data_IF_295167957711
#
_entry.id   IF_295167957711
#
_cell.length_a   1.000
_cell.length_b   1.000
_cell.length_c   1.000
_cell.angle_alpha   90.00
_cell.angle_beta   90.00
_cell.angle_gamma   90.00
#
_symmetry.space_group_name_H-M   'P 1'
#
loop_
_entity.id
_entity.type
_entity.pdbx_description
1 polymer ?
#
# COMPACT_ATOMS: atom_id res chain seq x y z
N UNK A 1 8.69 26.18 -5.50
CA UNK A 1 8.23 24.39 -5.51
C UNK A 1 9.59 23.68 -4.53
N UNK A 2 8.74 22.76 -3.58
CA UNK A 2 9.95 21.95 -2.86
C UNK A 2 10.23 21.01 -3.32
N UNK A 3 11.58 20.56 -3.27
CA UNK A 3 12.62 19.44 -4.17
C UNK A 3 13.76 19.34 -3.31
N UNK A 4 13.61 17.24 -3.48
CA UNK A 4 14.72 16.83 -2.51
C UNK A 4 15.99 16.62 -3.83
N UNK A 5 16.77 16.78 -3.58
CA UNK A 5 17.70 16.24 -4.18
C UNK A 5 18.67 14.94 -3.72
N UNK A 6 18.53 14.08 -4.05
CA UNK A 6 19.41 12.63 -3.44
C UNK A 6 20.18 12.29 -4.73
N UNK A 7 21.03 12.02 -3.91
CA UNK A 7 22.42 10.90 -4.68
C UNK A 7 23.04 9.91 -3.75
N UNK A 8 24.02 9.04 -4.34
CA UNK A 8 25.09 8.45 -3.37
C UNK A 8 25.72 9.18 -2.36
N UNK A 9 26.55 8.80 -1.31
CA UNK A 9 26.85 9.64 -0.55
C UNK A 9 28.67 9.29 -1.41
N UNK A 10 29.09 10.78 -1.25
CA UNK A 10 31.10 10.84 -1.76
C UNK A 10 31.70 9.70 -0.95
N UNK A 11 31.40 9.55 0.25
CA UNK A 11 32.17 8.22 1.00
C UNK A 11 31.91 7.26 0.45
N UNK A 12 32.02 6.74 -0.90
CA UNK A 12 32.26 5.33 -1.39
C UNK A 12 33.68 4.65 -1.33
N UNK A 13 33.85 4.40 -0.18
CA UNK A 13 35.15 3.55 -0.38
C UNK A 13 34.09 1.96 -0.72
N UNK A 14 35.02 0.99 -1.99
CA UNK A 14 34.89 -0.05 -2.03
C UNK A 14 34.47 -1.08 -0.94
N UNK A 15 33.14 -0.87 -0.55
CA UNK A 15 32.27 -1.36 0.49
C UNK A 15 31.77 -3.08 -0.31
N UNK A 16 32.31 -3.59 -1.45
CA UNK A 16 32.15 -5.12 -1.44
C UNK A 16 33.22 -5.81 -0.98
N UNK A 17 33.99 -5.40 -0.07
CA UNK A 17 34.83 -6.44 0.52
C UNK A 17 34.40 -7.16 1.69
N UNK A 18 33.89 -8.52 1.59
CA UNK A 18 33.30 -9.27 2.59
C UNK A 18 34.07 -9.13 3.83
N UNK A 19 33.50 -8.69 4.50
CA UNK A 19 33.20 -8.33 5.88
C UNK A 19 32.83 -7.24 6.98
N UNK A 20 32.62 -6.26 5.88
CA UNK A 20 31.79 -4.98 7.04
C UNK A 20 30.48 -5.58 7.43
N UNK A 21 29.76 -5.31 9.10
CA UNK A 21 28.62 -5.18 9.17
C UNK A 21 27.60 -4.85 8.03
N UNK A 22 26.51 -5.43 7.83
CA UNK A 22 25.23 -5.05 7.30
C UNK A 22 24.55 -4.03 8.03
N UNK A 23 24.07 -2.84 7.20
CA UNK A 23 23.54 -1.84 7.84
C UNK A 23 22.23 -2.24 8.27
N UNK A 24 21.92 -2.13 9.47
CA UNK A 24 20.89 -2.17 9.74
C UNK A 24 19.32 -1.11 9.93
N UNK A 25 18.45 -1.76 8.97
CA UNK A 25 16.76 -0.35 9.04
C UNK A 25 15.69 -1.66 9.34
N UNK A 26 14.72 -1.00 10.10
CA UNK A 26 13.68 -1.60 10.75
C UNK A 26 12.74 -1.07 9.93
N UNK A 27 12.13 -1.88 9.23
CA UNK A 27 10.78 -1.21 8.33
C UNK A 27 9.79 -0.68 9.18
N UNK A 28 8.70 0.06 8.92
CA UNK A 28 7.93 1.24 9.37
C UNK A 28 7.05 -0.46 9.53
N UNK A 29 6.00 -0.05 10.23
CA UNK A 29 4.74 -1.06 10.24
C UNK A 29 3.49 -1.20 8.87
N UNK A 30 3.30 -2.29 8.31
CA UNK A 30 2.35 -1.93 7.41
C UNK A 30 1.53 -1.16 7.53
N UNK A 31 1.15 -0.02 6.89
CA UNK A 31 0.05 0.33 6.83
C UNK A 31 -1.73 -0.45 6.31
N UNK A 32 -1.04 -1.36 5.23
CA UNK A 32 -2.24 -2.15 4.95
C UNK A 32 -3.11 -3.39 6.29
N UNK A 33 -1.54 -3.32 7.08
CA UNK A 33 -2.04 -4.19 8.11
C UNK A 33 -2.87 -3.46 9.13
N UNK A 34 -2.40 -2.40 9.50
CA UNK A 34 -2.66 -1.51 10.72
C UNK A 34 -4.11 -0.93 9.99
N UNK A 35 -4.60 -0.39 8.65
CA UNK A 35 -5.96 0.05 8.54
C UNK A 35 -7.17 -1.22 9.05
N UNK A 36 -6.78 -2.22 8.80
CA UNK A 36 -7.45 -3.58 9.10
C UNK A 36 -7.45 -4.05 10.69
N UNK A 37 -6.52 -3.38 11.26
CA UNK A 37 -6.69 -3.44 12.71
C UNK A 37 -7.36 -3.02 13.26
N UNK A 38 -6.97 -1.48 12.82
CA UNK A 38 -7.96 -0.39 13.50
C UNK A 38 -9.39 -0.48 13.14
N UNK A 39 -10.21 -1.11 12.16
CA UNK A 39 -11.27 -1.04 11.75
C UNK A 39 -12.04 -2.15 12.06
N UNK A 40 -11.26 -3.14 12.24
CA UNK A 40 -11.74 -4.26 13.20
C UNK A 40 -11.88 -3.95 14.95
N UNK A 41 -10.90 -3.48 15.44
CA UNK A 41 -11.02 -2.86 16.49
C UNK A 41 -12.06 -2.03 16.96
N UNK A 42 -12.40 -1.04 15.85
CA UNK A 42 -13.68 -0.10 15.77
C UNK A 42 -14.85 -0.80 16.01
N UNK A 43 -14.87 -2.03 15.12
CA UNK A 43 -16.05 -2.51 14.86
C UNK A 43 -16.25 -3.57 16.66
N UNK A 44 -15.26 -3.89 17.16
CA UNK A 44 -15.42 -4.84 18.42
C UNK A 44 -16.03 -3.86 19.61
N UNK A 45 -16.77 -4.47 20.50
CA UNK A 45 -16.68 -4.20 22.08
C UNK A 45 -15.04 -4.33 22.82
N UNK A 46 -14.98 -3.85 23.49
CA UNK A 46 -14.43 -3.12 24.61
C UNK A 46 -12.79 -2.10 24.08
N UNK A 47 -12.29 -2.00 24.58
CA UNK A 47 -10.62 -1.30 24.53
C UNK A 47 -9.78 -2.70 23.75
N UNK A 48 -9.31 -2.14 22.49
CA UNK A 48 -8.01 -3.17 21.62
C UNK A 48 -6.85 -1.71 22.30
N UNK A 49 -5.54 -2.68 22.31
CA UNK A 49 -4.18 -2.14 21.81
C UNK A 49 -3.61 -2.43 20.82
N UNK A 50 -3.06 -1.30 20.13
CA UNK A 50 -2.34 -1.76 18.83
C UNK A 50 -0.87 -1.40 18.80
N UNK A 51 0.46 -2.47 19.13
CA UNK A 51 1.49 -2.04 19.05
C UNK A 51 2.58 -1.84 17.86
N UNK A 52 3.37 -1.28 18.15
CA UNK A 52 4.66 -1.09 16.70
C UNK A 52 3.67 -0.49 15.99
N UNK A 53 3.08 0.55 15.84
CA UNK A 53 2.34 1.92 14.85
C UNK A 53 3.25 2.88 14.26
N UNK A 54 3.36 2.78 13.07
CA UNK A 54 3.55 3.95 12.66
C UNK A 54 2.59 4.92 11.83
N UNK A 55 2.89 5.84 12.38
CA UNK A 55 1.49 7.22 11.89
C UNK A 55 1.64 7.67 10.76
N UNK A 56 1.00 7.63 9.83
CA UNK A 56 1.33 8.27 8.42
C UNK A 56 -0.14 8.39 8.06
N UNK A 57 0.01 9.56 7.25
CA UNK A 57 -1.21 10.21 7.27
C UNK A 57 -2.85 9.71 6.60
N UNK A 58 -2.53 8.90 5.58
CA UNK A 58 -3.58 7.35 5.36
C UNK A 58 -4.14 6.47 7.01
N UNK A 59 -3.49 6.27 8.09
CA UNK A 59 -3.44 5.61 9.29
C UNK A 59 -4.31 6.91 9.86
N UNK A 60 -3.89 7.93 10.12
CA UNK A 60 -4.39 9.23 10.48
C UNK A 60 -6.09 9.60 9.69
N UNK A 61 -6.14 9.48 8.68
CA UNK A 61 -8.02 9.61 8.01
C UNK A 61 -8.54 8.55 8.53
N UNK A 62 -8.06 6.98 8.60
CA UNK A 62 -8.95 6.07 9.17
C UNK A 62 -9.34 6.38 10.74
N UNK A 63 -8.42 6.63 11.38
CA UNK A 63 -8.73 7.11 12.34
C UNK A 63 -9.92 8.51 12.88
N UNK A 64 -9.95 9.77 11.95
CA UNK A 64 -10.23 10.60 11.83
C UNK A 64 -11.66 9.70 11.40
N UNK A 65 -12.19 9.15 10.80
CA UNK A 65 -13.42 8.53 10.34
C UNK A 65 -14.29 7.28 11.44
N UNK A 66 -13.28 6.62 12.18
CA UNK A 66 -13.75 5.62 13.46
C UNK A 66 -13.91 7.10 14.63
N UNK A 67 -13.16 8.19 14.63
CA UNK A 67 -13.54 9.13 15.41
C UNK A 67 -14.79 9.53 15.16
N UNK A 68 -15.21 9.65 13.81
CA UNK A 68 -16.49 10.76 13.25
C UNK A 68 -17.65 9.56 14.00
N UNK A 69 -17.56 8.37 14.11
CA UNK A 69 -18.48 7.33 14.14
C UNK A 69 -18.37 6.84 16.13
N UNK A 70 -18.03 7.98 16.53
CA UNK A 70 -17.81 8.18 18.16
C UNK A 70 -17.00 6.96 18.64
N UNK A 71 -16.30 6.24 17.90
CA UNK A 71 -14.87 5.55 18.68
C UNK A 71 -13.54 6.77 19.05
N UNK A 72 -13.38 6.29 20.04
CA UNK A 72 -11.75 6.60 21.18
C UNK A 72 -10.62 6.55 20.23
N UNK A 73 -9.98 6.99 19.06
CA UNK A 73 -8.65 6.90 19.24
C UNK A 73 -7.78 7.42 19.51
N UNK A 74 -7.00 6.89 20.19
CA UNK A 74 -5.68 7.36 21.36
C UNK A 74 -4.45 6.87 20.29
N UNK A 75 -3.10 7.99 20.00
CA UNK A 75 -1.92 7.88 19.69
C UNK A 75 -0.95 8.22 20.58
N UNK A 76 -0.45 7.01 21.04
CA UNK A 76 0.52 6.77 22.42
C UNK A 76 2.06 6.99 21.47
N UNK A 77 3.15 6.65 22.16
CA UNK A 77 4.62 6.84 20.89
C UNK A 77 4.81 5.81 20.42
N UNK A 78 4.32 3.98 20.79
CA UNK A 78 4.61 2.91 19.91
C UNK A 78 3.46 2.04 19.59
N UNK A 79 2.39 2.72 20.07
CA UNK A 79 0.92 2.07 20.15
C UNK A 79 -0.45 3.38 19.66
N UNK A 80 -1.44 2.49 18.88
CA UNK A 80 -3.10 3.24 19.06
C UNK A 80 -3.28 2.37 20.10
N UNK A 81 -4.64 3.08 20.56
CA UNK A 81 -5.70 2.53 21.40
C UNK A 81 -7.22 2.88 20.90
N UNK A 82 -7.43 1.89 20.42
CA UNK A 82 -9.36 2.00 20.06
C UNK A 82 -10.34 1.69 21.29
N UNK A 83 -10.94 2.98 21.57
CA UNK A 83 -11.80 2.46 22.78
C UNK A 83 -13.16 3.18 22.24
N UNK A 84 -13.84 3.22 22.91
CA UNK A 84 -15.06 3.90 23.67
C UNK A 84 -16.18 2.74 22.74
N UNK A 85 -17.34 3.74 22.44
CA UNK A 85 -18.61 2.62 21.66
C UNK A 85 -19.03 3.39 20.30
N UNK A 86 -19.34 2.84 19.32
CA UNK A 86 -20.34 3.10 18.50
C UNK A 86 -21.45 4.22 18.51
N UNK A 87 -20.99 5.16 17.72
CA UNK A 87 -22.50 6.13 18.12
C UNK A 87 -23.34 5.84 16.55
N UNK A 88 -24.73 5.21 16.74
CA UNK A 88 -25.37 4.81 15.87
C UNK A 88 -27.00 5.48 16.12
N UNK A 89 -26.59 6.66 15.18
CA UNK A 89 -27.78 7.46 15.38
C UNK A 89 -27.96 7.80 13.90
N UNK A 90 -29.35 9.27 14.24
CA UNK A 90 -29.97 9.59 12.63
C UNK A 90 -28.67 10.79 12.05
N UNK A 91 -27.76 10.72 12.81
CA UNK A 91 -27.24 12.41 12.08
C UNK A 91 -26.22 11.56 11.18
N UNK A 92 -25.93 12.55 9.87
CA UNK A 92 -25.12 12.35 8.66
C UNK A 92 -23.73 12.28 9.48
N UNK A 93 -23.11 11.36 9.55
CA UNK A 93 -21.35 11.56 9.78
C UNK A 93 -20.45 12.16 8.69
N UNK A 94 -19.48 13.09 8.89
CA UNK A 94 -18.90 13.68 8.43
C UNK A 94 -17.82 12.59 8.28
N UNK A 95 -16.90 12.31 6.44
CA UNK A 95 -15.82 11.70 6.68
C UNK A 95 -15.07 11.83 5.97
N UNK A 96 -13.92 12.31 6.39
CA UNK A 96 -12.92 12.86 5.46
C UNK A 96 -11.95 11.74 5.56
N UNK A 97 -12.21 11.46 4.02
CA UNK A 97 -10.67 9.93 4.09
C UNK A 97 -9.21 10.81 3.86
N UNK A 98 -9.35 12.38 3.71
CA UNK A 98 -7.96 12.34 2.97
C UNK A 98 -7.87 12.15 1.36
N UNK A 99 -5.97 11.01 1.21
CA UNK A 99 -6.12 10.92 -0.28
C UNK A 99 -6.01 9.03 -0.06
N UNK A 100 -6.89 8.71 1.41
CA UNK A 100 -6.37 7.24 1.65
C UNK A 100 -7.63 6.68 1.06
N UNK A 101 -7.44 5.91 -0.60
CA UNK A 101 -8.25 5.09 -0.87
C UNK A 101 -9.28 3.62 0.18
N UNK A 102 -7.75 3.14 0.66
CA UNK A 102 -8.62 2.49 2.29
C UNK A 102 -9.65 2.84 2.97
N UNK A 103 -9.08 3.82 3.99
CA UNK A 103 -10.45 4.38 3.86
C UNK A 103 -11.39 4.24 3.26
N UNK A 104 -11.55 5.11 2.47
CA UNK A 104 -13.03 5.45 1.68
C UNK A 104 -13.30 3.80 1.29
N UNK A 105 -12.72 2.97 0.59
CA UNK A 105 -13.19 1.61 0.06
C UNK A 105 -13.36 0.68 1.22
N UNK A 106 -12.77 0.54 2.21
CA UNK A 106 -13.08 -0.23 3.26
C UNK A 106 -14.57 0.27 4.22
N UNK A 107 -14.62 1.71 4.84
CA UNK A 107 -15.66 2.17 5.31
C UNK A 107 -17.01 2.58 4.76
N UNK A 108 -16.90 2.37 3.35
CA UNK A 108 -18.33 3.10 2.63
C UNK A 108 -19.00 1.62 2.33
N UNK A 109 -18.70 0.60 2.70
CA UNK A 109 -19.74 -0.53 2.39
C UNK A 109 -19.96 -1.13 4.05
N UNK A 110 -19.28 -1.05 5.06
CA UNK A 110 -19.08 -0.85 6.76
C UNK A 110 -20.66 0.34 7.33
N UNK A 111 -20.05 1.32 7.13
CA UNK A 111 -21.29 2.04 7.06
C UNK A 111 -22.38 1.94 6.74
N UNK A 112 -22.49 1.62 5.43
CA UNK A 112 -23.48 0.93 4.72
C UNK A 112 -24.34 -0.32 6.06
N UNK A 113 -23.50 -1.29 6.01
CA UNK A 113 -24.27 -2.29 6.83
C UNK A 113 -24.60 -1.76 8.43
N UNK A 114 -23.75 -0.84 8.54
CA UNK A 114 -24.25 -0.41 10.29
C UNK A 114 -26.05 0.96 9.72
N UNK A 115 -26.09 1.00 8.47
CA UNK A 115 -26.94 1.83 8.76
C UNK A 115 -27.09 3.13 8.83
N UNK A 116 -25.53 3.81 9.10
CA UNK A 116 -25.74 5.08 9.21
C UNK A 116 -25.40 5.85 7.72
N UNK A 117 -25.98 6.81 8.30
CA UNK A 117 -25.80 8.04 7.12
C UNK A 117 -24.74 8.59 6.92
N UNK A 118 -23.76 9.14 6.09
CA UNK A 118 -22.45 9.78 5.74
C UNK A 118 -21.99 10.44 4.62
N UNK A 119 -21.24 11.75 4.92
CA UNK A 119 -20.88 12.05 3.55
C UNK A 119 -19.09 12.21 3.49
N UNK A 120 -18.87 11.08 2.92
CA UNK A 120 -17.50 10.85 2.39
C UNK A 120 -17.08 11.98 1.26
N UNK A 121 -15.44 12.94 2.06
CA UNK A 121 -15.04 13.27 1.38
C UNK A 121 -13.63 12.90 1.25
N UNK A 122 -12.73 13.78 0.19
CA UNK A 122 -11.57 13.68 -0.09
C UNK A 122 -10.68 14.44 -0.85
N UNK A 123 -9.40 14.31 -1.00
CA UNK A 123 -8.42 15.54 -1.57
C UNK A 123 -7.47 14.78 -2.64
N UNK A 124 -6.51 15.10 -3.45
CA UNK A 124 -5.58 14.95 -4.41
C UNK A 124 -6.23 13.78 -5.27
N UNK A 125 -5.94 12.97 -5.66
CA UNK A 125 -6.37 11.98 -7.10
C UNK A 125 -7.65 10.89 -6.67
N UNK A 126 -8.04 11.20 -5.22
CA UNK A 126 -9.11 10.29 -4.65
C UNK A 126 -10.40 10.34 -5.19
N UNK A 127 -10.69 11.27 -5.82
CA UNK A 127 -12.36 11.94 -6.12
C UNK A 127 -12.36 10.90 -7.65
N UNK A 128 -10.84 10.98 -8.77
CA UNK A 128 -10.97 10.59 -9.50
C UNK A 128 -10.84 8.88 -9.31
N UNK A 129 -10.51 8.05 -8.58
CA UNK A 129 -10.34 7.00 -8.41
C UNK A 129 -11.78 6.28 -8.33
N UNK A 130 -11.42 5.02 -9.47
CA UNK A 130 -12.98 4.47 -9.41
C UNK A 130 -13.41 3.29 -8.27
N UNK A 131 -14.54 3.52 -8.14
CA UNK A 131 -15.80 3.51 -6.92
C UNK A 131 -17.07 2.64 -7.63
N UNK A 132 -17.49 2.67 -8.61
CA UNK A 132 -18.56 2.32 -8.96
C UNK A 132 -18.40 0.69 -9.00
N UNK A 133 -17.92 -0.11 -9.33
CA UNK A 133 -17.97 -1.81 -8.96
C UNK A 133 -17.90 -1.63 -7.75
N UNK A 134 -17.95 -1.05 -6.86
CA UNK A 134 -18.57 -1.11 -5.82
C UNK A 134 -20.18 -0.23 -5.16
N UNK A 135 -19.95 0.95 -5.98
CA UNK A 135 -21.44 1.03 -5.91
C UNK A 135 -22.48 0.67 -6.13
N UNK A 136 -22.20 0.28 -7.56
CA UNK A 136 -23.39 -0.24 -8.30
C UNK A 136 -23.81 -1.67 -7.42
N UNK A 137 -22.87 -3.08 -6.16
CA UNK A 137 -23.39 -3.55 -5.72
C UNK A 137 -23.94 -2.72 -4.69
N UNK A 138 -23.65 -2.14 -4.10
CA UNK A 138 -24.44 -1.47 -2.63
C UNK A 138 -25.68 -0.82 -2.92
N UNK A 139 -25.95 -0.16 -4.49
CA UNK A 139 -26.82 0.26 -4.70
C UNK A 139 -28.36 -0.88 -4.80
N UNK A 140 -27.38 -2.24 -5.50
CA UNK A 140 -28.53 -3.42 -5.61
C UNK A 140 -28.83 -4.03 -4.19
N UNK A 141 -28.11 -3.50 -3.58
CA UNK A 141 -28.88 -3.95 -2.61
C UNK A 141 -29.29 -3.01 -0.94
N UNK A 142 -30.26 -1.85 -1.63
CA UNK A 142 -30.58 -1.45 -0.92
C UNK A 142 -30.08 -0.37 -0.55
N UNK A 143 -28.80 0.55 -0.47
CA UNK A 143 -28.05 1.38 -0.37
C UNK A 143 -27.95 2.37 -1.45
N UNK A 144 -28.71 3.49 -0.72
CA UNK A 144 -28.70 4.78 -1.52
C UNK A 144 -27.12 5.88 -1.54
N UNK A 145 -27.16 6.07 -3.03
CA UNK A 145 -25.94 6.97 -3.00
C UNK A 145 -25.84 8.04 -3.82
N UNK A 146 -25.77 8.94 -3.30
CA UNK A 146 -25.20 10.52 -3.85
C UNK A 146 -24.27 10.41 -4.13
N UNK A 147 -24.13 11.27 -6.09
CA UNK A 147 -22.49 11.84 -6.12
C UNK A 147 -22.71 12.83 -7.06
N UNK A 148 -21.60 13.86 -6.92
CA UNK A 148 -21.52 15.20 -7.50
C UNK A 148 -21.55 15.06 -9.68
N UNK A 149 -22.10 15.98 -9.87
CA UNK A 149 -22.18 16.31 -11.11
C UNK A 149 -20.72 16.08 -11.82
N UNK A 150 -20.53 15.71 -12.80
CA UNK A 150 -19.05 15.31 -13.39
C UNK A 150 -18.52 14.12 -13.54
N UNK A 151 -18.83 13.35 -12.88
CA UNK A 151 -18.06 12.18 -13.31
C UNK A 151 -17.01 11.56 -11.88
N UNK A 152 -16.93 12.47 -10.55
CA UNK A 152 -16.37 12.05 -9.92
C UNK A 152 -16.83 11.00 -8.75
N UNK A 153 -16.16 10.97 -8.02
CA UNK A 153 -17.13 9.82 -6.95
C UNK A 153 -16.61 10.06 -5.61
N UNK A 154 -16.22 11.49 -5.00
CA UNK A 154 -16.41 12.71 -4.06
C UNK A 154 -16.65 13.88 -4.00
N UNK A 155 -17.29 14.42 -3.65
CA UNK A 155 -18.38 13.40 -2.10
C UNK A 155 -18.70 12.59 -2.44
N UNK A 156 -19.48 11.63 -1.48
CA UNK A 156 -19.93 10.68 -1.62
C UNK A 156 -21.14 10.82 -0.52
N UNK A 157 -22.47 11.02 -0.51
CA UNK A 157 -23.38 10.57 0.11
C UNK A 157 -23.82 9.39 0.24
N UNK A 158 -24.12 8.60 1.53
CA UNK A 158 -24.50 7.29 2.05
C UNK A 158 -25.75 7.65 3.11
N UNK A 159 -26.70 7.09 2.49
CA UNK A 159 -27.79 6.60 3.04
C UNK A 159 -28.64 5.10 2.83
N UNK A 160 -29.13 4.68 3.29
CA UNK A 160 -29.91 3.65 3.69
C UNK A 160 -29.38 2.40 4.30
N UNK A 161 -30.10 1.29 4.29
CA UNK A 161 -29.26 -0.57 5.03
C UNK A 161 -28.67 -1.05 3.87
N UNK A 162 -27.56 -1.41 4.07
CA UNK A 162 -26.88 -2.64 3.23
C UNK A 162 -27.49 -4.12 3.79
N UNK A 163 -28.00 -4.66 2.67
CA UNK A 163 -28.65 -5.84 2.80
C UNK A 163 -28.23 -7.07 2.58
N UNK A 164 -27.95 -7.96 2.81
CA UNK A 164 -27.21 -9.85 2.77
C UNK A 164 -27.68 -10.08 1.17
N UNK A 165 -26.78 -11.14 0.86
CA UNK A 165 -27.47 -11.43 -0.95
C UNK A 165 -25.67 -11.73 -1.07
N UNK A 166 -25.77 -11.66 -2.56
CA UNK A 166 -24.90 -12.25 -3.86
C UNK A 166 -24.09 -10.83 -4.10
N UNK A 167 -22.84 -10.76 -3.76
CA UNK A 167 -21.67 -9.64 -4.62
C UNK A 167 -21.12 -10.44 -5.33
N UNK A 168 -21.34 -10.03 -6.89
CA UNK A 168 -20.33 -10.60 -7.68
C UNK A 168 -19.64 -9.34 -8.13
N UNK A 169 -18.25 -9.54 -8.47
CA UNK A 169 -16.91 -9.12 -8.79
C UNK A 169 -16.22 -9.44 -9.70
N UNK A 170 -15.69 -8.99 -10.93
CA UNK A 170 -14.33 -9.43 -11.57
C UNK A 170 -13.19 -9.18 -10.26
N UNK A 171 -12.62 -10.76 -10.49
CA UNK A 171 -11.42 -10.58 -9.35
C UNK A 171 -10.01 -9.57 -9.68
N UNK A 172 -10.11 -8.78 -10.95
CA UNK A 172 -9.12 -8.17 -11.50
C UNK A 172 -9.44 -6.37 -11.33
N UNK A 173 -10.59 -6.45 -10.42
CA UNK A 173 -10.49 -4.66 -10.02
C UNK A 173 -9.85 -4.48 -9.36
N UNK A 174 -10.44 -4.68 -7.94
CA UNK A 174 -9.75 -3.82 -6.76
C UNK A 174 -10.51 -5.01 -5.72
N UNK A 175 -8.91 -5.65 -4.84
CA UNK A 175 -8.97 -6.49 -3.85
C UNK A 175 -9.81 -5.61 -2.61
N UNK A 176 -9.36 -3.99 -2.39
CA UNK A 176 -10.24 -3.09 -1.60
C UNK A 176 -11.43 -3.08 -1.58
N UNK A 177 -12.62 -3.81 -2.61
CA UNK A 177 -13.89 -3.74 -2.68
C UNK A 177 -14.13 -5.10 -1.66
N UNK A 178 -13.54 -5.95 -2.02
CA UNK A 178 -14.00 -7.33 -1.13
C UNK A 178 -13.16 -7.45 -0.27
N UNK A 179 -12.60 -6.82 0.70
CA UNK A 179 -11.88 -6.17 1.86
C UNK A 179 -12.90 -5.43 2.68
N UNK A 180 -13.43 -4.52 1.89
CA UNK A 180 -14.73 -4.00 2.68
C UNK A 180 -15.80 -4.54 2.62
N UNK A 181 -16.34 -5.26 1.74
CA UNK A 181 -17.39 -6.05 1.93
C UNK A 181 -17.18 -7.37 2.98
N UNK A 182 -15.86 -7.87 3.36
CA UNK A 182 -15.74 -8.61 4.54
C UNK A 182 -15.61 -8.03 5.83
N UNK A 183 -15.84 -6.90 5.82
CA UNK A 183 -15.28 -6.18 6.98
C UNK A 183 -17.12 -5.77 7.46
N UNK A 184 -18.08 -5.80 6.28
CA UNK A 184 -19.12 -5.27 6.71
C UNK A 184 -20.06 -6.08 6.78
N UNK A 185 -20.69 -7.63 5.63
CA UNK A 185 -21.23 -8.66 5.89
C UNK A 185 -21.43 -9.26 7.03
N UNK A 186 -20.27 -9.33 7.80
CA UNK A 186 -20.54 -10.25 9.28
C UNK A 186 -21.43 -9.32 10.32
N UNK A 187 -21.63 -8.09 9.63
CA UNK A 187 -22.67 -7.03 10.25
C UNK A 187 -23.99 -7.21 9.99
N UNK A 188 -24.30 -7.99 9.01
CA UNK A 188 -26.02 -8.07 8.07
C UNK A 188 -26.45 -9.25 9.24
N UNK A 189 -27.84 -9.20 9.17
CA UNK A 189 -28.57 -10.37 10.01
C UNK A 189 -28.91 -11.64 8.96
N UNK A 190 -28.73 -11.29 7.57
CA UNK A 190 -28.53 -12.25 6.92
C UNK A 190 -27.66 -12.73 6.32
N UNK A 191 -26.87 -14.35 6.24
CA UNK A 191 -25.87 -14.59 5.25
C UNK A 191 -25.64 -13.83 3.59
N UNK A 192 -24.32 -13.97 3.58
CA UNK A 192 -24.03 -13.53 2.06
C UNK A 192 -23.00 -14.38 1.62
N UNK A 193 -22.93 -13.59 0.01
CA UNK A 193 -21.81 -14.84 -0.89
C UNK A 193 -20.72 -13.41 -1.22
N UNK A 194 -19.40 -13.53 -1.58
CA UNK A 194 -18.80 -12.76 -2.42
C UNK A 194 -18.12 -13.62 -3.61
N UNK A 195 -18.79 -13.92 -4.49
CA UNK A 195 -18.56 -14.34 -5.80
C UNK A 195 -17.51 -13.72 -6.87
N UNK A 196 -16.52 -14.50 -7.45
CA UNK A 196 -15.44 -13.53 -7.92
C UNK A 196 -15.60 -14.55 -9.84
N UNK A 197 -15.87 -13.65 -10.70
CA UNK A 197 -15.94 -13.47 -11.95
C UNK A 197 -14.98 -14.01 -12.70
N UNK A 198 -13.89 -13.82 -12.09
CA UNK A 198 -12.68 -13.55 -12.97
C UNK A 198 -11.46 -14.24 -11.84
N UNK A 199 -10.36 -14.71 -12.06
CA UNK A 199 -8.47 -14.97 -10.95
C UNK A 199 -8.84 -13.46 -10.48
N UNK A 200 -8.24 -14.05 -8.93
CA UNK A 200 -8.48 -13.11 -8.27
C UNK A 200 -6.66 -12.38 -8.12
N UNK A 201 -6.59 -11.43 -8.07
CA UNK A 201 -5.42 -10.01 -8.55
C UNK A 201 -5.27 -9.63 -7.24
N UNK A 202 -4.12 -9.57 -6.75
CA UNK A 202 -3.28 -8.94 -5.47
C UNK A 202 -4.43 -9.83 -4.21
N UNK A 203 -4.37 -10.91 -4.20
CA UNK A 203 -4.72 -12.04 -3.25
C UNK A 203 -4.45 -11.79 -1.90
N UNK A 204 -3.07 -11.74 -1.66
CA UNK A 204 -2.20 -11.53 -0.50
C UNK A 204 -3.42 -10.67 0.64
N UNK A 205 -3.95 -9.22 0.16
CA UNK A 205 -4.41 -8.08 1.00
C UNK A 205 -5.54 -8.87 1.09
N UNK A 206 -6.29 -9.98 0.72
CA UNK A 206 -7.92 -10.37 1.04
C UNK A 206 -7.23 -11.61 2.16
N UNK A 207 -6.40 -12.11 1.74
CA UNK A 207 -5.75 -12.65 2.80
C UNK A 207 -5.49 -12.17 4.07
N UNK A 208 -4.76 -11.12 4.25
CA UNK A 208 -4.18 -10.41 5.38
C UNK A 208 -6.44 -9.48 6.11
N UNK A 209 -6.96 -9.53 4.91
CA UNK A 209 -8.42 -9.01 5.81
C UNK A 209 -9.17 -10.43 6.69
N UNK A 210 -8.83 -11.73 5.76
CA UNK A 210 -9.30 -12.64 6.57
C UNK A 210 -8.76 -13.22 7.72
N UNK A 211 -7.73 -12.91 7.49
CA UNK A 211 -6.84 -13.42 9.07
C UNK A 211 -7.01 -12.16 10.33
N UNK A 212 -6.99 -11.11 10.03
CA UNK A 212 -7.21 -9.69 11.03
C UNK A 212 -8.59 -10.15 11.52
N UNK A 213 -9.61 -10.51 10.50
CA UNK A 213 -10.82 -10.94 10.52
C UNK A 213 -11.23 -12.42 12.10
N UNK A 214 -10.67 -12.78 11.18
CA UNK A 214 -10.15 -14.13 12.62
C UNK A 214 -9.89 -14.10 13.65
N UNK A 215 -8.80 -13.40 13.63
CA UNK A 215 -7.92 -12.55 14.94
C UNK A 215 -9.19 -11.62 16.04
N UNK A 216 -10.01 -11.12 15.23
CA UNK A 216 -11.57 -10.82 16.14
C UNK A 216 -12.94 -11.34 15.98
N UNK A 217 -12.19 -12.66 15.68
CA UNK A 217 -13.65 -14.11 15.83
C UNK A 217 -14.22 -13.74 14.97
N UNK A 218 -14.45 -13.04 13.91
CA UNK A 218 -15.38 -13.87 12.47
C UNK A 218 -14.62 -14.71 11.75
N UNK A 219 -16.03 -15.39 11.61
CA UNK A 219 -15.71 -16.70 10.81
C UNK A 219 -15.91 -16.28 9.36
N UNK A 220 -15.29 -16.37 8.03
CA UNK A 220 -15.60 -16.92 6.73
C UNK A 220 -14.81 -17.93 6.41
N UNK A 221 -15.89 -18.56 5.27
CA UNK A 221 -15.45 -19.77 4.91
C UNK A 221 -15.21 -19.17 3.31
N UNK A 222 -14.15 -20.13 2.92
CA UNK A 222 -13.80 -19.99 1.39
C UNK A 222 -14.72 -21.52 0.65
N UNK A 223 -15.09 -20.86 -0.48
CA UNK A 223 -15.74 -21.62 -1.54
C UNK A 223 -15.01 -21.51 -2.63
N UNK A 224 -16.18 -22.02 -3.30
CA UNK A 224 -14.95 -22.40 -5.31
C UNK A 224 -14.40 -21.21 -5.60
N UNK A 225 -15.16 -20.07 -5.76
CA UNK A 225 -15.56 -18.82 -6.75
C UNK A 225 -15.19 -17.53 -5.34
N UNK A 226 -15.18 -17.55 -4.47
CA UNK A 226 -15.21 -16.84 -3.52
C UNK A 226 -15.24 -16.67 -2.18
N UNK A 227 -16.26 -15.71 -1.08
CA UNK A 227 -16.47 -16.27 0.44
C UNK A 227 -17.30 -16.25 0.55
N UNK A 228 -17.83 -17.21 1.41
CA UNK A 228 -19.28 -17.44 2.30
C UNK A 228 -19.01 -16.59 3.61
N UNK A 229 -20.18 -15.34 3.91
CA UNK A 229 -20.35 -14.89 4.95
C UNK A 229 -21.56 -15.01 5.59
N UNK A 230 -21.71 -16.07 6.94
CA UNK A 230 -22.37 -16.16 7.76
C UNK A 230 -22.80 -14.57 8.19
N UNK A 231 -23.89 -14.17 8.61
CA UNK A 231 -24.51 -12.93 9.14
C UNK A 231 -24.46 -12.88 10.66
N UNK A 232 -24.67 -12.03 11.22
CA UNK A 232 -25.04 -12.21 12.84
C UNK A 232 -24.03 -12.02 13.61
N UNK A 233 -23.00 -11.78 13.31
CA UNK A 233 -21.56 -12.26 13.67
C UNK A 233 -21.03 -10.78 14.60
N UNK A 234 -20.43 -10.91 16.06
CA UNK A 234 -19.90 -9.68 16.67
C UNK A 234 -18.65 -9.89 16.47
N UNK A 235 -17.63 -8.30 16.40
CA UNK A 235 -16.36 -8.63 16.54
C UNK A 235 -15.73 -8.37 17.71
N UNK A 236 -14.81 -9.32 18.19
CA UNK A 236 -14.47 -9.67 19.67
C UNK A 236 -13.41 -8.89 19.72
N UNK A 237 -12.77 -7.98 20.55
CA UNK A 237 -11.31 -7.85 20.44
C UNK A 237 -10.40 -8.46 20.90
N UNK A 238 -9.20 -8.54 20.41
CA UNK A 238 -8.50 -10.08 21.33
C UNK A 238 -7.71 -9.09 22.42
N UNK A 239 -8.11 -7.68 23.00
CA UNK A 239 -7.51 -6.97 23.63
C UNK A 239 -6.06 -6.38 23.18
N UNK A 240 -4.82 -6.87 22.96
CA UNK A 240 -3.36 -6.76 22.65
C UNK A 240 -2.91 -7.34 21.47
N UNK A 241 -2.40 -6.56 20.20
CA UNK A 241 -1.85 -7.09 18.96
C UNK A 241 -0.94 -6.41 18.93
N UNK A 242 -0.10 -6.60 17.76
CA UNK A 242 1.09 -6.06 17.58
C UNK A 242 0.90 -5.96 15.75
N UNK A 243 1.27 -4.75 15.45
CA UNK A 243 0.78 -4.91 13.84
C UNK A 243 2.02 -5.21 13.26
N UNK A 244 2.14 -5.78 12.00
CA UNK A 244 3.15 -6.84 11.00
C UNK A 244 4.33 -5.69 10.62
N UNK A 245 5.39 -5.72 10.44
CA UNK A 245 6.46 -5.05 9.10
C UNK A 245 5.51 -4.64 8.33
N UNK A 246 5.93 -3.78 7.22
CA UNK A 246 5.77 -3.07 5.67
C UNK A 246 6.34 -3.81 5.03
N UNK A 247 6.33 -4.96 3.98
CA UNK A 247 6.82 -6.19 3.00
C UNK A 247 6.76 -4.59 1.85
N UNK A 248 5.85 -3.99 1.58
CA UNK A 248 5.67 -3.19 0.92
C UNK A 248 7.03 -1.80 0.79
N UNK A 249 7.01 -1.11 1.94
CA UNK A 249 7.94 -0.59 2.21
C UNK A 249 9.57 -1.51 2.37
N UNK A 250 9.36 -2.07 2.94
CA UNK A 250 10.66 -3.19 2.94
C UNK A 250 11.34 -3.14 1.74
N UNK A 251 10.37 -3.42 0.64
CA UNK A 251 11.11 -3.58 -0.78
C UNK A 251 12.20 -2.52 -1.31
N UNK A 252 12.04 -1.11 -0.60
CA UNK A 252 12.99 -0.27 -0.96
C UNK A 252 13.87 -0.55 -0.88
N UNK A 253 14.79 -0.76 0.90
CA UNK A 253 15.40 -1.15 1.42
C UNK A 253 15.91 -2.43 1.26
N UNK A 254 15.48 -3.68 0.70
CA UNK A 254 16.18 -4.77 0.09
C UNK A 254 16.58 -4.30 -1.58
N UNK A 255 15.94 -3.48 -2.42
CA UNK A 255 16.61 -3.67 -3.67
C UNK A 255 18.06 -2.27 -3.52
N UNK A 256 17.66 -1.29 -2.35
CA UNK A 256 18.63 -0.42 -2.16
C UNK A 256 19.79 -1.37 -1.79
N UNK A 257 19.86 -2.10 -1.10
CA UNK A 257 21.22 -3.52 -0.62
C UNK A 257 21.52 -4.30 -1.95
N UNK A 258 20.98 -4.46 -3.13
CA UNK A 258 21.10 -5.13 -4.20
C UNK A 258 21.74 -4.30 -5.12
N UNK A 259 21.02 -3.11 -5.49
CA UNK A 259 21.32 -2.16 -6.78
C UNK A 259 22.49 -1.36 -5.96
N UNK A 260 22.91 -1.04 -4.85
CA UNK A 260 24.10 -0.11 -3.89
C UNK A 260 24.80 -0.50 -3.85
N UNK A 261 25.65 0.14 -2.72
CA UNK A 261 26.62 -0.52 -2.52
C UNK A 261 27.34 -1.04 -1.35
N UNK A 262 26.08 -0.76 -0.32
CA UNK A 262 26.24 -1.45 1.11
C UNK A 262 25.81 -2.94 1.13
N UNK A 263 25.86 -3.73 2.23
CA UNK A 263 24.60 -4.39 2.73
C UNK A 263 23.60 -3.76 3.65
N UNK A 264 22.67 -4.38 3.43
CA UNK A 264 21.75 -4.57 4.01
C UNK A 264 20.88 -5.10 4.56
N UNK A 265 20.74 -5.05 5.88
CA UNK A 265 19.67 -5.72 7.46
C UNK A 265 18.44 -5.52 7.06
N UNK A 266 17.27 -5.84 6.44
CA UNK A 266 15.87 -5.35 6.51
C UNK A 266 14.97 -6.25 7.90
N UNK A 267 14.96 -5.54 8.64
CA UNK A 267 14.30 -5.92 10.53
C UNK A 267 13.02 -6.25 10.72
N UNK A 268 12.14 -7.16 11.10
CA UNK A 268 10.72 -6.62 11.47
C UNK A 268 10.13 -6.92 10.73
N UNK A 269 10.36 -8.39 9.88
CA UNK A 269 9.75 -8.96 8.64
C UNK A 269 9.08 -10.16 9.31
N UNK A 270 8.22 -10.58 8.98
CA UNK A 270 7.68 -11.76 9.43
C UNK A 270 7.76 -12.71 8.53
N UNK A 271 8.27 -13.87 7.75
CA UNK A 271 8.54 -14.76 6.76
C UNK A 271 6.32 -15.21 6.55
N UNK A 272 6.00 -15.43 7.69
CA UNK A 272 5.02 -16.01 7.52
C UNK A 272 3.51 -15.01 7.12
N UNK A 273 3.93 -13.76 6.83
CA UNK A 273 3.25 -12.72 6.59
C UNK A 273 2.73 -12.93 5.01
N UNK A 274 1.00 -12.60 5.31
CA UNK A 274 0.68 -12.71 3.77
C UNK A 274 0.26 -12.23 3.19
N UNK A 275 1.35 -10.47 3.14
CA UNK A 275 1.73 -9.21 2.18
C UNK A 275 2.32 -10.19 1.29
N UNK A 276 1.67 -10.01 0.25
CA UNK A 276 1.87 -9.88 -1.37
C UNK A 276 3.28 -9.77 -1.62
N UNK A 277 3.64 -8.36 -1.26
CA UNK A 277 5.06 -7.76 -1.36
C UNK A 277 6.30 -8.61 -1.09
N UNK A 278 6.22 -9.59 -0.08
CA UNK A 278 7.20 -10.11 0.00
C UNK A 278 7.68 -11.28 -1.29
N UNK A 279 7.04 -10.93 -2.28
CA UNK A 279 7.60 -11.65 -3.35
C UNK A 279 8.78 -10.98 -3.60
N UNK A 280 8.89 -10.05 -3.62
CA UNK A 280 10.09 -9.02 -3.92
C UNK A 280 11.67 -9.79 -3.48
N UNK A 281 11.68 -10.61 -3.06
CA UNK A 281 12.87 -11.39 -2.46
C UNK A 281 13.16 -12.33 -3.72
N UNK A 282 12.08 -13.21 -3.72
CA UNK A 282 12.17 -14.40 -5.22
C UNK A 282 11.66 -13.47 -6.54
N UNK A 283 11.33 -12.69 -6.55
CA UNK A 283 11.81 -11.83 -8.06
C UNK A 283 13.55 -11.26 -8.23
N UNK A 284 13.50 -10.88 -7.12
CA UNK A 284 14.76 -10.42 -7.35
C UNK A 284 16.01 -11.43 -7.04
N UNK A 285 15.84 -12.85 -6.23
CA UNK A 285 16.58 -13.66 -6.20
C UNK A 285 16.79 -14.43 -8.21
N UNK A 286 15.55 -14.31 -8.75
CA UNK A 286 15.10 -14.79 -9.70
C UNK A 286 15.81 -13.93 -10.98
N UNK A 287 16.11 -12.47 -10.53
CA UNK A 287 17.28 -11.59 -11.29
C UNK A 287 18.57 -11.56 -11.33
N UNK A 288 19.06 -12.53 -10.16
CA UNK A 288 20.68 -13.04 -9.33
C UNK A 288 20.84 -11.88 -8.22
N UNK A 289 20.11 -11.65 -7.46
CA UNK A 289 20.39 -11.10 -6.25
C UNK A 289 20.58 -12.69 -5.32
N UNK A 290 21.70 -11.61 -4.52
CA UNK A 290 22.14 -12.53 -3.44
C UNK A 290 21.43 -11.29 -2.19
N UNK A 291 20.35 -12.49 -1.69
CA UNK A 291 19.30 -12.19 -0.43
C UNK A 291 19.44 -13.69 0.24
N UNK A 292 19.32 -13.51 1.59
CA UNK A 292 18.75 -14.37 2.43
C UNK A 292 18.47 -13.44 3.71
N UNK A 293 16.65 -14.50 3.88
CA UNK A 293 16.07 -14.49 4.45
C UNK A 293 16.33 -15.49 5.90
N UNK A 294 16.61 -14.39 7.24
CA UNK A 294 17.19 -14.85 8.45
C UNK A 294 16.02 -14.59 9.47
N UNK A 295 15.25 -15.68 10.43
CA UNK A 295 14.01 -15.42 11.19
C UNK A 295 13.24 -13.70 10.48
N UNK A 296 13.42 -12.77 10.82
CA UNK A 296 12.71 -11.82 10.91
C UNK A 296 13.39 -10.40 10.13
N UNK A 297 14.78 -10.93 9.54
CA UNK A 297 14.79 -9.97 8.63
C UNK A 297 15.18 -10.54 7.48
N UNK A 298 15.57 -9.45 6.21
CA UNK A 298 16.11 -9.87 4.97
C UNK A 298 17.40 -8.99 4.61
N UNK A 299 18.49 -10.08 4.72
CA UNK A 299 19.79 -9.68 4.45
C UNK A 299 20.09 -9.47 2.67
N UNK A 300 20.09 -8.47 2.22
CA UNK A 300 20.20 -7.95 0.81
C UNK A 300 21.87 -7.56 0.56
N UNK A 301 22.37 -8.25 -0.33
CA UNK A 301 23.79 -7.74 -1.07
C UNK A 301 24.04 -7.72 -2.38
N UNK A 302 24.90 -6.07 -2.22
CA UNK A 302 25.12 -5.89 -3.80
C UNK A 302 25.35 -6.76 -4.66
N UNK A 303 24.58 -6.69 -5.94
CA UNK A 303 24.31 -8.08 -6.81
C UNK A 303 24.30 -7.77 -8.18
N UNK A 304 24.94 -8.03 -9.31
CA UNK A 304 24.75 -8.05 -10.59
C UNK A 304 23.35 -8.58 -10.94
N UNK A 305 22.10 -8.18 -11.34
CA UNK A 305 20.75 -8.00 -11.52
C UNK A 305 20.97 -8.38 -13.22
N UNK A 306 20.03 -9.30 -13.81
CA UNK A 306 20.09 -9.66 -14.93
C UNK A 306 17.89 -9.36 -15.46
N UNK A 307 17.81 -9.29 -16.54
CA UNK A 307 16.66 -9.44 -17.31
C UNK A 307 15.97 -10.45 -16.70
N UNK A 308 14.19 -10.29 -17.03
CA UNK A 308 13.26 -11.23 -16.65
C UNK A 308 11.72 -11.00 -16.74
N UNK A 309 11.44 -12.09 -16.73
CA UNK A 309 9.58 -11.56 -16.50
C UNK A 309 9.28 -10.98 -15.53
N UNK A 310 8.41 -10.35 -15.34
CA UNK A 310 7.69 -10.02 -13.90
C UNK A 310 6.16 -9.67 -13.90
N UNK A 311 5.43 -10.42 -13.58
CA UNK A 311 4.18 -10.57 -13.49
C UNK A 311 3.53 -9.40 -12.38
N UNK A 312 3.06 -8.21 -12.84
CA UNK A 312 2.41 -7.74 -11.57
C UNK A 312 1.07 -7.43 -11.09
N UNK A 313 0.39 -9.00 -11.05
CA UNK A 313 -1.10 -9.23 -10.96
C UNK A 313 -0.84 -9.32 -9.39
N UNK A 314 -0.06 -9.71 -9.25
CA UNK A 314 -0.45 -10.04 -7.36
C UNK A 314 0.77 -8.93 -6.76
N UNK A 315 2.02 -8.18 -7.59
CA UNK A 315 2.72 -7.54 -6.93
C UNK A 315 2.92 -5.90 -6.79
N UNK A 316 1.55 -5.06 -7.15
CA UNK A 316 1.31 -3.99 -8.26
C UNK A 316 2.53 -2.94 -6.96
N UNK A 317 2.18 -3.20 -5.47
CA UNK A 317 2.73 -1.97 -5.00
C UNK A 317 4.06 -1.97 -4.62
N UNK A 318 4.98 -3.16 -5.50
CA UNK A 318 6.53 -3.11 -5.70
C UNK A 318 7.14 -2.93 -6.68
N UNK A 319 6.20 -2.70 -7.86
CA UNK A 319 6.42 -3.16 -9.48
C UNK A 319 7.44 -1.28 -9.54
N UNK A 320 6.98 -0.21 -9.10
CA UNK A 320 8.00 0.82 -8.99
C UNK A 320 9.25 0.59 -8.60
N UNK A 321 9.45 -0.16 -7.58
CA UNK A 321 10.88 -0.49 -7.19
C UNK A 321 11.52 -1.03 -8.16
N UNK A 322 10.96 -2.60 -8.59
CA UNK A 322 11.32 -3.92 -9.27
C UNK A 322 11.79 -2.99 -10.92
N UNK A 323 10.85 -1.98 -11.30
CA UNK A 323 11.33 -0.60 -12.51
C UNK A 323 12.64 -0.71 -11.83
N UNK A 324 13.16 -0.26 -11.07
CA UNK A 324 14.18 0.47 -10.91
C UNK A 324 15.30 -0.42 -10.41
N UNK A 325 15.34 -1.24 -10.21
CA UNK A 325 16.45 -2.96 -10.35
C UNK A 325 16.63 -3.39 -11.81
N UNK A 326 15.48 -3.35 -12.87
CA UNK A 326 15.31 -3.53 -14.00
C UNK A 326 16.35 -2.34 -14.99
N UNK A 327 15.92 -1.00 -14.34
CA UNK A 327 16.05 -0.03 -15.26
C UNK A 327 18.42 -0.62 -15.08
N UNK A 328 18.77 -1.32 -14.18
CA UNK A 328 20.03 -1.80 -13.91
C UNK A 328 20.55 -2.57 -14.23
N UNK A 329 19.42 -3.71 -14.24
CA UNK A 329 19.85 -4.87 -14.73
C UNK A 329 20.42 -5.26 -16.25
N UNK A 330 20.96 -5.98 -16.31
CA UNK A 330 21.87 -6.69 -17.41
C UNK A 330 20.45 -7.60 -18.66
N UNK A 331 20.99 -7.09 -19.69
CA UNK A 331 19.50 -7.36 -20.62
C UNK A 331 18.06 -6.58 -20.47
N UNK A 332 16.82 -7.42 -20.99
CA UNK A 332 15.51 -6.83 -21.09
C UNK A 332 14.87 -7.38 -19.70
N UNK A 333 13.85 -6.90 -19.41
CA UNK A 333 13.17 -7.33 -18.36
C UNK A 333 11.82 -6.37 -19.27
N UNK A 334 10.82 -7.67 -18.71
CA UNK A 334 9.09 -7.00 -18.97
C UNK A 334 8.29 -7.65 -18.25
N UNK A 335 7.64 -6.07 -17.18
CA UNK A 335 6.74 -6.33 -16.33
C UNK A 335 5.36 -6.30 -17.27
N UNK A 336 4.60 -7.06 -16.93
CA UNK A 336 3.25 -7.84 -17.64
C UNK A 336 2.16 -7.90 -16.51
N UNK A 337 0.38 -7.47 -16.70
CA UNK A 337 -0.28 -8.18 -16.01
C UNK A 337 -0.43 -6.81 -15.14
N UNK A 338 0.09 -5.79 -15.48
CA UNK A 338 0.42 -4.75 -14.40
C UNK A 338 -0.69 -3.22 -14.58
N UNK A 339 -1.66 -3.34 -15.70
CA UNK A 339 -2.72 -2.13 -15.81
C UNK A 339 -3.64 -1.83 -14.84
N UNK A 340 -3.51 -2.13 -13.50
CA UNK A 340 -4.22 -1.68 -12.82
C UNK A 340 -3.55 -0.72 -11.90
N UNK A 341 -2.20 -0.80 -11.94
CA UNK A 341 -0.96 0.35 -11.86
C UNK A 341 -1.71 1.68 -11.75
N UNK A 342 -2.76 2.14 -12.97
CA UNK A 342 -3.25 3.46 -14.12
C UNK A 342 -4.01 3.95 -12.93
N UNK A 343 -4.79 2.95 -11.88
CA UNK A 343 -5.60 2.77 -11.33
C UNK A 343 -5.07 3.61 -10.13
N UNK A 344 -4.04 3.42 -9.69
CA UNK A 344 -3.81 3.86 -8.04
C UNK A 344 -3.50 5.38 -8.22
N UNK A 345 -2.39 5.76 -6.84
CA UNK A 345 -2.17 7.48 -6.48
C UNK A 345 -1.68 8.08 -7.73
N UNK A 346 -1.06 7.69 -8.47
CA UNK A 346 -0.89 8.18 -9.67
C UNK A 346 -1.06 6.62 -10.82
N UNK A 347 -0.95 7.14 -12.45
CA UNK A 347 -1.00 6.19 -13.39
C UNK A 347 0.63 5.98 -13.27
N UNK A 348 0.73 4.96 -12.08
CA UNK A 348 2.15 4.15 -11.80
C UNK A 348 2.57 3.73 -12.89
N UNK A 349 2.60 3.10 -14.19
CA UNK A 349 2.96 2.80 -15.41
C UNK A 349 3.42 4.23 -16.14
N UNK A 350 2.81 5.20 -15.94
CA UNK A 350 3.35 6.23 -16.78
C UNK A 350 4.28 6.66 -15.97
N UNK A 351 3.99 6.97 -14.48
CA UNK A 351 5.19 7.76 -13.84
C UNK A 351 6.38 7.27 -13.81
N UNK A 352 6.30 5.81 -13.66
CA UNK A 352 7.61 5.02 -13.44
C UNK A 352 7.85 5.23 -14.87
N UNK A 353 7.77 4.78 -16.14
CA UNK A 353 7.80 5.35 -17.56
C UNK A 353 8.77 6.83 -17.66
N UNK A 354 7.85 7.71 -17.33
CA UNK A 354 8.39 8.91 -17.13
C UNK A 354 9.70 9.44 -16.22
N UNK A 355 9.19 9.10 -14.96
CA UNK A 355 10.39 9.39 -13.98
C UNK A 355 12.18 8.28 -14.63
N UNK A 356 11.48 7.22 -14.90
CA UNK A 356 13.08 6.38 -15.19
C UNK A 356 13.37 6.75 -16.69
N UNK A 357 12.65 7.19 -17.70
CA UNK A 357 13.05 7.96 -18.78
C UNK A 357 13.68 8.70 -18.78
N UNK A 358 13.43 10.35 -17.72
CA UNK A 358 14.25 11.29 -17.27
C UNK A 358 15.61 11.19 -16.76
N UNK A 359 15.94 10.30 -16.23
CA UNK A 359 17.02 9.92 -15.49
C UNK A 359 17.73 9.19 -16.08
N UNK A 360 17.29 8.50 -17.67
CA UNK A 360 18.42 7.82 -18.61
C UNK A 360 18.21 6.65 -18.64
N UNK A 361 17.02 5.89 -18.34
CA UNK A 361 16.92 4.37 -18.63
C UNK A 361 15.76 4.50 -20.49
N UNK A 362 16.21 2.73 -20.71
CA UNK A 362 15.73 2.62 -22.04
C UNK A 362 14.54 1.93 -21.54
N UNK A 363 13.49 2.55 -21.41
CA UNK A 363 12.10 2.09 -20.82
C UNK A 363 11.02 2.70 -22.02
N UNK A 364 10.03 1.42 -22.38
CA UNK A 364 9.22 1.81 -23.67
C UNK A 364 7.57 1.17 -22.21
N UNK A 365 6.70 2.10 -22.43
CA UNK A 365 5.29 1.60 -21.60
C UNK A 365 4.45 0.69 -23.06
N UNK A 366 4.04 -0.31 -22.18
CA UNK A 366 3.06 -0.93 -22.89
C UNK A 366 1.82 -0.70 -22.42
N UNK A 367 0.40 -1.20 -22.83
CA UNK A 367 -1.27 -0.87 -22.23
C UNK A 367 -1.12 -1.78 -21.00
N UNK A 368 -0.54 -3.01 -20.54
CA UNK A 368 -0.39 -3.90 -19.26
C UNK A 368 1.04 -3.63 -18.73
N UNK A 369 1.63 -3.08 -18.89
CA UNK A 369 3.32 -2.95 -18.61
C UNK A 369 4.52 -2.21 -18.90
N UNK A 370 5.41 -2.30 -18.65
CA UNK A 370 6.61 -1.74 -19.32
C UNK A 370 7.63 -2.97 -19.49
N UNK A 371 8.55 -2.20 -20.83
CA UNK A 371 9.72 -2.67 -21.30
C UNK A 371 11.36 -2.07 -20.97
N UNK A 372 12.17 -2.60 -20.13
CA UNK A 372 13.01 -1.73 -19.47
C UNK A 372 14.33 -2.78 -20.48
N UNK A 373 15.16 -1.66 -20.77
CA UNK A 373 16.55 -2.13 -21.46
C UNK A 373 17.35 -2.01 -20.45
N UNK A 374 18.34 -2.91 -19.84
CA UNK A 374 18.91 -1.90 -18.21
C UNK A 374 20.25 -1.45 -18.62
N UNK A 375 20.89 -0.48 -18.04
CA UNK A 375 21.88 0.12 -18.32
C UNK A 375 22.43 0.08 -17.16
N UNK A 376 23.79 -0.35 -16.58
CA UNK A 376 24.38 -0.17 -15.37
C UNK A 376 24.55 1.24 -14.32
N UNK A 377 24.20 2.24 -15.16
CA UNK A 377 24.81 3.64 -14.45
C UNK A 377 23.80 4.35 -15.55
N UNK A 378 22.95 4.96 -14.57
CA UNK A 378 22.01 5.88 -15.01
C UNK A 378 22.20 7.59 -15.07
N UNK A 379 21.53 8.89 -15.69
CA UNK A 379 22.48 9.53 -15.85
C UNK A 379 21.87 10.82 -14.65
N UNK A 380 21.05 10.54 -13.89
CA UNK A 380 20.44 11.52 -13.24
C UNK A 380 19.58 12.16 -13.51
N UNK A 381 18.61 13.58 -12.63
CA UNK A 381 17.86 14.36 -13.24
C UNK A 381 16.91 15.08 -12.79
N UNK A 382 15.58 15.89 -13.19
CA UNK A 382 14.73 15.97 -12.72
C UNK A 382 13.46 14.96 -13.11
N UNK A 383 12.44 14.59 -11.95
CA UNK A 383 11.74 14.13 -11.87
C UNK A 383 10.43 14.84 -10.73
N UNK A 384 9.29 14.30 -11.67
CA UNK A 384 8.31 14.33 -10.35
C UNK A 384 7.81 13.30 -9.78
N UNK A 385 7.30 13.17 -8.63
CA UNK A 385 6.79 11.87 -7.71
C UNK A 385 5.63 11.84 -8.40
N UNK A 386 4.08 12.60 -8.80
CA UNK A 386 3.20 12.33 -9.30
C UNK A 386 2.71 12.22 -7.85
N UNK A 387 2.67 12.92 -6.64
CA UNK A 387 2.13 12.96 -5.66
C UNK A 387 2.11 11.48 -5.11
N UNK A 388 2.86 10.65 -5.73
CA UNK A 388 3.03 8.92 -5.62
C UNK A 388 4.13 8.83 -4.68
N UNK A 389 3.85 8.09 -3.03
CA UNK A 389 4.90 7.99 -2.25
C UNK A 389 5.81 6.77 -2.84
N UNK A 390 4.98 6.21 -3.99
CA UNK A 390 6.03 4.75 -4.19
C UNK A 390 6.96 5.42 -5.26
N UNK A 391 6.84 5.94 -6.33
CA UNK A 391 7.34 6.81 -7.11
C UNK A 391 8.48 7.75 -6.32
N UNK A 392 8.11 8.34 -5.61
CA UNK A 392 9.24 9.48 -4.82
C UNK A 392 10.45 8.37 -4.29
N UNK A 393 9.82 7.43 -3.30
CA UNK A 393 10.99 6.22 -2.71
C UNK A 393 11.59 6.02 -4.05
N UNK A 394 11.11 5.40 -4.92
CA UNK A 394 11.62 4.36 -6.11
C UNK A 394 12.84 5.34 -6.63
N UNK A 395 12.27 6.50 -7.03
CA UNK A 395 13.47 7.83 -7.26
C UNK A 395 14.51 7.95 -6.89
N UNK A 396 14.35 8.15 -5.13
CA UNK A 396 15.10 7.80 -4.47
C UNK A 396 16.08 6.76 -4.75
N UNK A 397 15.86 5.59 -4.65
CA UNK A 397 16.51 4.37 -4.61
C UNK A 397 17.30 4.39 -5.92
N UNK A 398 16.68 4.49 -7.02
CA UNK A 398 17.32 4.84 -8.32
C UNK A 398 18.55 5.53 -8.59
N UNK A 399 18.99 6.91 -7.30
CA UNK A 399 19.66 7.90 -7.50
C UNK A 399 21.06 7.41 -7.20
N UNK A 400 20.84 5.88 -6.28
CA UNK A 400 21.96 4.95 -5.75
C UNK A 400 22.91 4.42 -7.29
N UNK A 401 22.45 4.61 -8.13
CA UNK A 401 22.82 4.15 -9.41
C UNK A 401 22.94 5.14 -10.72
N UNK A 402 22.97 6.51 -10.45
CA UNK A 402 22.94 7.73 -10.99
C UNK A 402 24.40 8.24 -10.54
N UNK A 403 24.92 8.58 -11.81
CA UNK A 403 26.27 9.39 -12.13
C UNK A 403 26.22 10.85 -11.64
N UNK A 404 24.70 11.99 -11.69
CA UNK A 404 24.34 12.59 -11.47
C UNK A 404 23.29 12.50 -10.18
N UNK A 405 23.16 13.92 -9.29
CA UNK A 405 21.74 13.63 -8.56
C UNK A 405 20.53 13.74 -9.53
N UNK A 406 19.33 12.93 -8.16
CA UNK A 406 17.88 12.96 -8.71
C UNK A 406 17.52 14.18 -8.23
N UNK A 407 17.11 14.83 -8.76
CA UNK A 407 15.59 16.22 -8.21
C UNK A 407 14.22 15.51 -8.30
N UNK A 408 13.73 15.55 -6.68
CA UNK A 408 12.88 15.26 -6.55
C UNK A 408 11.94 15.80 -6.42
N UNK A 409 10.82 16.23 -7.39
CA UNK A 409 9.37 17.10 -6.73
C UNK A 409 8.52 16.33 -6.31
N UNK A 410 8.01 17.18 -4.90
CA UNK A 410 6.82 17.11 -3.99
C UNK A 410 7.45 15.99 -3.47
N UNK A 411 8.77 15.85 -2.68
CA UNK A 411 9.44 14.34 -2.09
C UNK A 411 8.52 14.08 -0.63
N UNK A 412 7.44 15.24 -0.39
CA UNK A 412 6.86 15.01 1.13
C UNK A 412 6.06 13.63 1.04
N UNK A 413 5.63 13.54 0.37
CA UNK A 413 4.34 12.87 -0.56
C UNK A 413 4.26 11.03 0.13
N UNK A 414 5.53 11.14 0.86
CA UNK A 414 6.19 9.68 1.04
C UNK A 414 5.61 9.90 2.52
N UNK A 415 4.99 10.85 3.56
CA UNK A 415 4.47 10.61 4.86
C UNK A 415 2.82 10.00 4.24
N UNK A 416 2.22 9.62 3.43
CA UNK A 416 1.14 8.70 3.19
C UNK A 416 1.58 7.45 3.64
N UNK A 417 2.74 6.71 3.88
CA UNK A 417 3.06 5.64 3.58
C UNK A 417 4.36 5.69 4.90
N UNK A 418 5.66 6.65 4.13
CA UNK A 418 7.07 6.48 5.52
C UNK A 418 6.89 7.85 5.17
N UNK A 419 6.93 8.19 6.95
CA UNK A 419 7.03 9.33 7.12
C UNK A 419 9.07 9.98 7.31
N UNK A 420 9.79 9.06 7.42
CA UNK A 420 10.51 8.66 7.73
C UNK A 420 11.71 8.22 6.94
N UNK A 421 11.18 8.34 5.47
CA UNK A 421 12.34 7.54 4.32
C UNK A 421 13.26 7.97 4.32
N UNK A 422 13.30 9.54 3.93
CA UNK A 422 14.35 10.38 3.58
C UNK A 422 15.68 10.32 4.94
N UNK A 423 14.87 9.65 6.14
CA UNK A 423 16.10 9.71 7.07
C UNK A 423 16.70 8.15 7.16
N UNK A 424 15.75 7.34 7.11
CA UNK A 424 16.65 6.24 6.79
C UNK A 424 17.38 5.63 5.29
N UNK A 425 16.78 6.86 4.22
CA UNK A 425 17.59 6.41 2.91
C UNK A 425 19.27 7.15 3.30
N UNK A 426 19.27 8.04 4.06
CA UNK A 426 20.66 8.44 4.64
C UNK A 426 21.41 7.55 4.88
N UNK A 427 20.82 6.52 5.99
CA UNK A 427 21.76 5.30 7.00
C UNK A 427 22.22 4.27 5.54
N UNK A 428 21.43 4.46 4.27
CA UNK A 428 22.03 3.13 3.17
C UNK A 428 22.97 3.86 2.49
N UNK A 429 23.25 5.59 2.95
CA UNK A 429 24.75 6.04 1.96
C UNK A 429 23.72 6.73 0.89
N UNK A 430 22.86 7.21 0.93
CA UNK A 430 22.29 8.37 0.13
C UNK A 430 22.69 9.52 0.66
N UNK A 431 22.38 10.83 -0.02
CA UNK A 431 22.17 11.98 0.32
C UNK A 431 21.56 12.69 0.00
N UNK A 432 20.58 13.34 0.86
CA UNK A 432 19.48 14.40 0.93
C UNK A 432 19.82 15.54 1.16
N UNK A 433 19.45 16.72 -0.32
CA UNK A 433 20.07 18.53 0.38
C UNK A 433 18.23 18.90 -0.04
N UNK A 434 17.86 19.42 1.07
CA UNK A 434 16.86 20.09 0.45
C UNK A 434 16.81 21.30 -0.39
N UNK A 435 15.96 21.73 -1.51
CA UNK A 435 16.20 22.64 -3.10
C UNK A 435 14.86 23.32 -3.31
N UNK A 436 14.82 24.40 -3.22
CA UNK A 436 14.12 25.62 -3.19
C UNK A 436 14.39 25.62 -4.84
N UNK A 437 13.35 25.42 -6.16
CA UNK A 437 13.51 25.13 -7.20
C UNK A 437 12.65 26.75 -7.90
N UNK A 438 12.38 26.97 -6.48
CA UNK A 438 11.36 28.66 -7.24
C UNK A 438 9.87 28.15 -7.58
N UNK A 439 9.03 29.68 -7.84
CA UNK A 439 7.64 29.44 -8.62
C UNK A 439 7.84 29.33 -10.37
#
# INVERSE_FOLDING_TARGET
>A
MLAYQVSPSADGEDLAASGQPAVQLYTPISKSDLHRLLIAAALSEGETVIHRCTLSEDIHATARVLQALGRCVTFGEDCITVGGKLELDRHVRCCDCGESGSTLRFLVPVLAALGQSAVFTGKGRLPQRPMEPMLTRLREHGVQIALPSGGETLPLELTGQLQSGDFVFAGDISSQYITGLLFALPLLQGDSRILLSSPLQSKGYVDMTLEVLARFGIRIEAIENGWFVPGGQQYRTPGELTAQGDWSNAAFWIAAGVIGQKKLEVAGLSPQSLQGDKAICDVLRQMGANITVVQDSVIACPSKLHGTVIDGSQIPDIIPILSVCAAVAEGETRIINAQRLRLKESDRLRAVHDCLQAIGADIEETADGLIIRGNPMLSGGLVDSFNDHRIAMSMAVASLRCDQPVLIRDPLCVNKSYPDFYQDFIKTGGKVDVIDLGD
#
